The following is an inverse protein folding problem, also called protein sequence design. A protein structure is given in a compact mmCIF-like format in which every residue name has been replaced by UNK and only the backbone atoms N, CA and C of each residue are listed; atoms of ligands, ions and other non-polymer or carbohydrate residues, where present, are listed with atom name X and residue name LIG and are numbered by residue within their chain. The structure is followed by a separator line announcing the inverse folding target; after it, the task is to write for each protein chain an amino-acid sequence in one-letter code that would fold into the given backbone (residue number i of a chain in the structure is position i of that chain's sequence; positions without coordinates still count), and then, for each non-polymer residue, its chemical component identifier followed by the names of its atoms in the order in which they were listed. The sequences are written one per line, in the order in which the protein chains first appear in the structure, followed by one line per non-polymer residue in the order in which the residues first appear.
data_IF_539727884686
#
_entry.id   IF_539727884686
#
_cell.length_a   1.000
_cell.length_b   1.000
_cell.length_c   1.000
_cell.angle_alpha   90.00
_cell.angle_beta   90.00
_cell.angle_gamma   90.00
#
_symmetry.space_group_name_H-M   'P 1'
#
loop_
_entity.id
_entity.type
_entity.pdbx_description
1 polymer ?
#
# COMPACT_ATOMS: atom_id res chain seq x y z
N UNK A 1 14.25 8.52 -22.64
CA UNK A 1 14.98 7.69 -22.04
C UNK A 1 14.08 6.55 -21.64
N UNK A 2 14.46 5.10 -22.31
CA UNK A 2 13.00 4.12 -21.61
C UNK A 2 13.85 3.43 -20.23
N UNK A 3 12.87 3.81 -19.59
CA UNK A 3 13.22 3.39 -17.81
C UNK A 3 13.76 1.55 -18.14
N UNK A 4 14.65 1.44 -17.39
CA UNK A 4 15.32 0.33 -17.68
C UNK A 4 13.78 -0.80 -17.14
N UNK A 5 13.94 -1.85 -18.02
CA UNK A 5 13.17 -2.72 -17.77
C UNK A 5 12.96 -3.53 -16.09
N UNK A 6 14.47 -3.74 -16.06
CA UNK A 6 14.36 -3.58 -14.71
C UNK A 6 13.66 -3.08 -13.30
N UNK A 7 14.42 -1.62 -13.56
CA UNK A 7 12.88 -0.92 -12.64
C UNK A 7 11.50 -1.59 -12.47
N UNK A 8 11.30 -1.53 -13.55
CA UNK A 8 9.56 -1.77 -13.74
C UNK A 8 9.52 -2.88 -12.76
N UNK A 9 10.17 -3.85 -13.53
CA UNK A 9 10.13 -5.18 -12.61
C UNK A 9 10.09 -5.34 -11.12
N UNK A 10 11.25 -4.46 -10.49
CA UNK A 10 11.43 -4.74 -9.29
C UNK A 10 10.40 -3.91 -8.50
N UNK A 11 10.04 -2.77 -9.04
CA UNK A 11 8.76 -2.06 -8.93
C UNK A 11 7.66 -2.67 -8.46
N UNK A 12 7.41 -3.46 -9.42
CA UNK A 12 6.34 -4.45 -9.21
C UNK A 12 6.36 -5.41 -8.35
N UNK A 13 6.82 -6.34 -8.80
CA UNK A 13 7.65 -7.20 -7.37
C UNK A 13 7.44 -6.50 -5.86
N UNK A 14 8.04 -5.31 -5.58
CA UNK A 14 7.38 -4.38 -5.00
C UNK A 14 5.91 -4.43 -4.06
N UNK A 15 5.31 -4.39 -5.09
CA UNK A 15 3.96 -4.20 -5.59
C UNK A 15 3.17 -5.36 -5.18
N UNK A 16 3.44 -6.70 -5.66
CA UNK A 16 3.25 -7.68 -5.38
C UNK A 16 2.93 -8.03 -3.65
N UNK A 17 4.36 -7.87 -3.07
CA UNK A 17 4.41 -7.85 -1.76
C UNK A 17 3.66 -6.86 -1.05
N UNK A 18 3.92 -5.63 -1.44
CA UNK A 18 2.52 -4.62 -0.68
C UNK A 18 1.21 -5.36 -0.25
N UNK A 19 0.57 -5.66 -2.17
CA UNK A 19 -0.42 -6.11 -2.06
C UNK A 19 -0.60 -7.55 -0.96
N UNK A 20 0.39 -8.38 -0.52
CA UNK A 20 0.01 -9.54 0.33
C UNK A 20 0.03 -9.10 1.44
N UNK A 21 0.68 -7.63 2.08
CA UNK A 21 0.42 -6.82 3.67
C UNK A 21 -1.06 -6.67 3.66
N UNK A 22 -1.62 -6.10 2.70
CA UNK A 22 -2.94 -4.92 3.53
C UNK A 22 -4.12 -6.46 2.77
N UNK A 23 -4.33 -7.64 1.68
CA UNK A 23 -5.08 -8.38 1.64
C UNK A 23 -5.69 -8.74 3.14
N UNK A 24 -5.21 -9.44 3.75
CA UNK A 24 -5.13 -10.20 5.28
C UNK A 24 -6.17 -8.85 5.93
N UNK A 25 -6.09 -7.84 5.70
CA UNK A 25 -6.88 -6.53 6.62
C UNK A 25 -7.95 -6.60 5.87
N UNK A 26 -7.90 -6.17 4.54
CA UNK A 26 -9.21 -6.12 3.80
C UNK A 26 -10.48 -7.21 4.04
N UNK A 27 -9.82 -8.20 3.72
CA UNK A 27 -10.40 -9.81 3.40
C UNK A 27 -11.26 -9.86 4.42
N UNK A 28 -10.99 -9.87 6.02
CA UNK A 28 -11.30 -10.16 6.95
C UNK A 28 -12.79 -9.44 7.06
N UNK A 29 -12.95 -8.30 6.62
CA UNK A 29 -14.00 -7.09 6.76
C UNK A 29 -14.90 -7.31 5.71
N UNK A 30 -14.56 -7.31 4.62
CA UNK A 30 -15.12 -7.43 3.12
C UNK A 30 -16.21 -8.50 2.94
N UNK A 31 -14.63 -9.53 3.31
CA UNK A 31 -15.08 -11.19 3.00
C UNK A 31 -14.86 -12.14 3.96
N UNK A 32 -15.94 -12.12 5.30
CA UNK A 32 -15.63 -12.33 6.46
C UNK A 32 -16.12 -13.80 6.51
N UNK A 33 -16.60 -14.60 5.57
CA UNK A 33 -16.37 -16.14 5.35
C UNK A 33 -15.22 -16.59 5.17
N UNK A 34 -13.94 -16.03 4.33
CA UNK A 34 -13.16 -16.25 3.59
C UNK A 34 -11.82 -15.82 4.25
N UNK A 35 -11.75 -15.24 5.86
CA UNK A 35 -10.85 -15.02 6.29
C UNK A 35 -10.51 -16.46 6.90
N UNK A 36 -11.17 -17.37 7.32
CA UNK A 36 -10.74 -18.58 7.70
C UNK A 36 -10.05 -19.36 7.19
N UNK A 37 -9.53 -19.00 5.79
CA UNK A 37 -8.51 -20.06 5.00
C UNK A 37 -7.67 -19.76 5.53
N UNK A 38 -6.55 -20.93 5.40
CA UNK A 38 -5.57 -20.93 5.41
C UNK A 38 -4.10 -20.54 5.18
N UNK A 39 -4.72 -19.83 3.71
CA UNK A 39 -3.65 -19.45 3.22
C UNK A 39 -3.62 -17.45 3.48
N UNK A 40 -5.42 -17.12 4.12
CA UNK A 40 -5.54 -15.47 4.60
C UNK A 40 -4.67 -15.41 6.16
N UNK A 41 -4.52 -16.89 6.58
CA UNK A 41 -4.02 -16.86 8.16
C UNK A 41 -2.74 -16.91 7.70
N UNK A 42 -2.00 -17.38 6.94
CA UNK A 42 -0.61 -17.54 6.73
C UNK A 42 -0.34 -15.96 6.21
N UNK A 43 -0.90 -15.36 5.05
CA UNK A 43 -0.30 -13.92 4.83
C UNK A 43 -0.47 -12.99 6.21
N UNK A 44 -1.36 -13.26 7.06
CA UNK A 44 -1.65 -12.43 8.06
C UNK A 44 -0.33 -12.76 9.40
N UNK A 45 0.10 -14.16 8.93
CA UNK A 45 1.11 -14.18 10.52
C UNK A 45 2.47 -13.59 9.57
N UNK A 46 2.99 -13.90 8.91
CA UNK A 46 3.84 -13.31 7.70
C UNK A 46 3.98 -12.07 7.17
N UNK A 47 2.92 -11.31 8.00
CA UNK A 47 2.48 -9.76 6.94
C UNK A 47 4.08 -9.23 7.32
N UNK A 48 4.68 -8.84 8.71
CA UNK A 48 5.94 -8.47 8.84
C UNK A 48 7.26 -8.44 8.04
N UNK A 49 6.87 -9.64 7.02
CA UNK A 49 7.82 -10.34 6.43
C UNK A 49 7.63 -9.57 4.87
N UNK A 50 6.54 -9.29 4.59
CA UNK A 50 6.29 -9.07 3.49
C UNK A 50 6.14 -7.41 3.64
N UNK A 51 6.09 -6.67 4.57
CA UNK A 51 5.92 -5.61 4.26
C UNK A 51 7.58 -5.15 4.57
N UNK A 52 8.52 -6.09 5.13
CA UNK A 52 9.83 -5.40 5.46
C UNK A 52 10.49 -5.77 3.46
N UNK A 53 10.10 -6.98 3.35
CA UNK A 53 10.41 -7.10 1.65
C UNK A 53 10.06 -5.94 0.75
N UNK A 54 8.50 -5.68 0.90
CA UNK A 54 8.01 -4.61 -0.04
C UNK A 54 8.52 -3.25 -0.05
N UNK A 55 9.21 -2.94 1.24
CA UNK A 55 10.45 -1.37 1.45
C UNK A 55 11.48 -2.03 0.59
N UNK A 56 12.54 -3.03 0.87
CA UNK A 56 13.76 -3.52 0.55
C UNK A 56 13.41 -3.45 -1.38
N UNK A 57 12.22 -4.05 -1.94
CA UNK A 57 12.21 -3.78 -3.37
C UNK A 57 12.18 -2.22 -3.63
N UNK A 58 10.96 -1.66 -2.73
CA UNK A 58 10.63 -0.13 -3.32
C UNK A 58 12.27 0.75 -2.95
N UNK A 59 13.19 0.49 -2.12
CA UNK A 59 14.47 1.30 -2.11
C UNK A 59 15.28 0.95 -2.96
N UNK A 60 15.19 -0.85 -3.36
CA UNK A 60 16.07 -1.03 -5.17
C UNK A 60 15.90 -0.52 -6.18
N UNK A 61 14.29 -0.26 -6.27
CA UNK A 61 13.62 0.31 -7.28
C UNK A 61 13.74 1.87 -7.26
N UNK A 62 13.86 2.68 -6.37
CA UNK A 62 13.82 3.98 -6.18
C UNK A 62 15.28 4.73 -6.75
N UNK A 63 16.66 3.74 -5.75
CA UNK A 63 17.94 3.64 -6.03
C UNK A 63 18.17 3.59 -7.85
N UNK A 64 17.54 2.70 -8.06
CA UNK A 64 17.88 2.76 -9.67
C UNK A 64 17.24 3.48 -10.49
N UNK A 65 16.15 4.10 -10.49
CA UNK A 65 15.35 5.25 -10.72
C UNK A 65 16.03 6.50 -10.65
N UNK A 66 16.42 6.73 -9.70
CA UNK A 66 17.37 8.09 -9.55
C UNK A 66 19.06 7.88 -10.14
N UNK A 67 19.25 6.97 -9.96
CA UNK A 67 20.84 6.82 -10.90
C UNK A 67 20.71 6.48 -12.47
N UNK A 68 19.51 6.65 -12.85
CA UNK A 68 19.47 6.49 -14.44
C UNK A 68 18.64 7.80 -14.98
N UNK A 69 18.36 8.73 -14.24
CA UNK A 69 17.27 9.91 -14.39
C UNK A 69 18.36 11.31 -14.19
N UNK A 70 18.45 11.88 -14.79
CA UNK A 70 18.88 13.31 -14.77
C UNK A 70 17.46 13.77 -13.68
N UNK A 71 17.63 14.14 -12.53
CA UNK A 71 16.85 15.15 -11.95
C UNK A 71 16.80 16.55 -12.22
N UNK A 72 16.36 16.59 -13.14
CA UNK A 72 15.52 18.14 -12.94
C UNK A 72 14.64 18.62 -12.21
N UNK A 73 14.99 18.64 -11.11
CA UNK A 73 13.79 18.97 -10.16
C UNK A 73 12.92 20.52 -10.79
N UNK A 74 13.60 21.39 -11.57
CA UNK A 74 12.78 22.85 -12.14
C UNK A 74 11.55 22.19 -13.01
N UNK A 75 11.68 21.17 -13.94
CA UNK A 75 10.82 20.40 -14.39
C UNK A 75 9.60 19.95 -13.57
N UNK A 76 8.98 20.76 -13.74
CA UNK A 76 7.10 20.39 -12.80
C UNK A 76 6.70 18.84 -12.68
N UNK A 77 7.10 18.84 -14.16
CA UNK A 77 6.53 17.30 -14.47
C UNK A 77 7.46 15.84 -13.63
N UNK A 78 8.92 16.24 -13.47
CA UNK A 78 10.11 15.37 -13.15
C UNK A 78 9.58 15.72 -11.57
N UNK A 79 9.37 16.65 -11.05
CA UNK A 79 9.01 17.03 -9.70
C UNK A 79 7.57 16.35 -9.07
N UNK A 80 6.79 16.22 -9.77
CA UNK A 80 5.75 15.51 -9.70
C UNK A 80 5.84 14.22 -9.49
N UNK A 81 6.27 13.70 -10.72
CA UNK A 81 7.01 12.13 -10.57
C UNK A 81 7.53 11.22 -9.44
N UNK A 82 8.97 12.37 -8.92
CA UNK A 82 10.02 12.20 -8.30
C UNK A 82 9.19 12.00 -6.46
N UNK A 83 7.90 12.80 -6.42
CA UNK A 83 8.01 13.48 -4.97
C UNK A 83 6.71 12.37 -5.22
N UNK A 84 5.76 11.78 -5.77
CA UNK A 84 4.64 10.88 -5.26
C UNK A 84 5.99 9.59 -5.07
N UNK A 85 6.35 9.38 -5.75
CA UNK A 85 7.76 8.11 -5.42
C UNK A 85 8.19 7.93 -4.11
N UNK A 86 8.53 9.23 -3.73
CA UNK A 86 9.32 9.71 -2.84
C UNK A 86 8.18 9.64 -1.65
N UNK A 87 7.22 9.89 -1.51
CA UNK A 87 6.21 9.85 -0.74
C UNK A 87 5.94 8.60 -0.09
N UNK A 88 5.74 7.79 -1.11
CA UNK A 88 5.39 6.42 -1.13
C UNK A 88 6.41 5.43 -0.15
N UNK A 89 7.89 6.18 -0.38
CA UNK A 89 9.10 5.62 -0.24
C UNK A 89 9.02 5.89 1.45
N UNK A 90 8.84 7.12 1.70
CA UNK A 90 8.92 7.83 3.03
C UNK A 90 8.18 6.66 4.09
N UNK A 91 7.07 6.42 3.50
CA UNK A 91 5.97 6.01 4.06
C UNK A 91 6.31 4.54 4.43
N UNK A 92 6.82 4.18 2.97
CA UNK A 92 7.54 2.78 3.94
C UNK A 92 8.43 2.40 4.48
N UNK A 93 9.39 3.61 4.50
CA UNK A 93 10.57 3.70 5.53
C UNK A 93 10.58 3.53 6.89
N UNK A 94 9.28 4.94 7.07
CA UNK A 94 8.59 4.57 8.64
C UNK A 94 8.18 3.07 9.21
N UNK A 95 6.83 2.65 8.24
CA UNK A 95 6.43 1.31 8.84
C UNK A 95 7.51 0.29 8.67
N UNK A 96 8.57 0.17 8.01
CA UNK A 96 9.49 -0.57 8.13
C UNK A 96 10.83 -1.01 9.15
N UNK A 97 10.82 1.00 9.80
CA UNK A 97 11.51 0.66 11.16
C UNK A 97 10.68 0.88 12.21
N UNK A 98 9.19 0.57 11.93
CA UNK A 98 8.76 0.47 13.39
C UNK A 98 8.17 -1.08 12.93
N UNK A 99 8.58 -1.79 12.47
CA UNK A 99 8.06 -2.91 12.16
C UNK A 99 9.07 -4.12 13.04
N UNK A 100 9.35 -3.83 13.93
CA UNK A 100 9.76 -4.49 15.55
C UNK A 100 8.95 -4.04 16.31
N UNK A 101 9.28 -5.56 17.15
CA UNK A 101 8.73 -5.79 18.74
C UNK A 101 9.11 -4.54 19.61
N UNK A 102 9.98 -3.45 19.44
CA UNK A 102 10.50 -2.66 20.82
C UNK A 102 9.37 -1.46 20.29
N UNK A 103 9.58 -1.32 18.49
CA UNK A 103 8.69 -0.28 18.53
C UNK A 103 6.80 -0.34 18.60
N UNK A 104 6.44 -1.46 18.30
CA UNK A 104 5.08 -2.28 19.05
C UNK A 104 4.95 -1.76 20.80
N UNK A 105 6.03 -2.35 21.12
CA UNK A 105 5.64 -1.84 23.15
C UNK A 105 5.92 -0.52 23.28
N UNK A 106 7.10 0.34 22.44
CA UNK A 106 7.21 1.91 23.00
C UNK A 106 5.68 2.38 22.78
N UNK A 107 5.56 1.84 20.96
CA UNK A 107 4.80 3.09 20.64
C UNK A 107 3.13 3.00 20.98
N UNK A 108 2.55 1.49 21.46
CA UNK A 108 1.58 1.14 22.02
C UNK A 108 0.26 1.52 20.81
N UNK A 109 -0.89 2.44 21.14
CA UNK A 109 -1.83 2.33 20.23
C UNK A 109 -1.74 3.43 19.29
N UNK A 110 -0.51 3.97 19.39
CA UNK A 110 -0.04 5.25 18.31
C UNK A 110 0.78 4.30 17.07
N UNK A 111 1.19 2.69 17.37
CA UNK A 111 1.45 2.03 16.87
C UNK A 111 0.74 1.66 15.42
N UNK A 112 -0.99 1.22 15.76
CA UNK A 112 -1.41 0.78 14.87
C UNK A 112 -2.14 2.43 13.86
N UNK A 113 -2.06 3.14 14.38
CA UNK A 113 -2.11 4.56 13.87
C UNK A 113 -1.43 5.26 12.90
N UNK A 114 -0.02 4.82 13.22
CA UNK A 114 1.15 4.96 12.14
C UNK A 114 0.94 3.78 11.14
N UNK A 115 0.80 2.58 11.51
CA UNK A 115 0.69 1.57 10.56
C UNK A 115 -0.60 1.60 9.78
N UNK A 116 -1.62 2.55 10.00
CA UNK A 116 -2.59 2.99 9.20
C UNK A 116 -2.46 3.61 7.88
N UNK A 117 -1.54 4.51 8.20
CA UNK A 117 -0.65 5.22 6.86
C UNK A 117 -0.58 4.12 5.70
N UNK A 118 -0.02 2.89 5.90
CA UNK A 118 -0.50 1.99 4.70
C UNK A 118 -1.58 2.27 3.94
N UNK A 119 -2.81 2.63 4.16
CA UNK A 119 -4.15 2.88 3.51
C UNK A 119 -3.55 4.11 2.70
N UNK A 120 -3.03 5.21 3.27
CA UNK A 120 -2.58 6.26 2.40
C UNK A 120 -2.24 6.26 0.66
N UNK A 121 -0.94 5.02 0.85
CA UNK A 121 -0.21 4.34 -0.35
C UNK A 121 -1.07 3.69 -1.20
N UNK A 122 -2.70 3.02 -1.07
CA UNK A 122 -3.57 2.85 -2.02
C UNK A 122 -3.91 3.88 -2.68
N UNK A 123 -3.95 5.18 -2.50
CA UNK A 123 -4.34 6.10 -2.88
C UNK A 123 -3.10 7.02 -3.93
N UNK A 124 -2.04 7.19 -3.06
CA UNK A 124 -0.87 7.60 -3.97
C UNK A 124 -0.52 6.79 -4.53
N UNK A 125 -0.21 5.40 -4.51
CA UNK A 125 0.53 3.90 -5.52
C UNK A 125 -0.05 4.14 -6.75
N UNK A 126 -1.48 4.18 -7.23
CA UNK A 126 -1.88 4.21 -8.94
C UNK A 126 -1.23 5.74 -9.28
N UNK A 127 -1.76 6.21 -9.16
CA UNK A 127 -1.10 8.15 -9.43
C UNK A 127 0.79 8.13 -9.74
N UNK A 128 1.04 7.60 -8.56
CA UNK A 128 2.29 7.26 -9.34
C UNK A 128 2.83 6.25 -10.58
N UNK A 129 2.09 5.25 -10.77
CA UNK A 129 2.32 4.25 -11.35
C UNK A 129 1.70 4.64 -13.05
N UNK A 130 0.73 5.27 -12.87
CA UNK A 130 0.15 6.51 -14.05
C UNK A 130 0.93 7.24 -14.53
N UNK A 131 1.57 8.17 -13.51
CA UNK A 131 2.17 9.02 -13.89
C UNK A 131 3.89 8.66 -14.36
N UNK A 132 4.63 7.84 -13.59
CA UNK A 132 5.39 7.48 -14.24
C UNK A 132 5.42 6.35 -15.45
N UNK A 133 4.96 5.63 -15.68
CA UNK A 133 4.16 5.08 -16.71
C UNK A 133 3.45 5.67 -18.53
N UNK A 134 3.36 6.89 -18.02
CA UNK A 134 2.70 7.60 -19.13
C UNK A 134 3.51 7.59 -20.41
N UNK A 135 2.44 7.63 -21.56
CA UNK A 135 3.22 7.10 -23.01
C UNK A 135 4.86 5.96 -23.03
N UNK A 136 4.66 5.28 -21.86
CA UNK A 136 5.37 4.23 -21.86
C UNK A 136 5.32 3.00 -20.94
N UNK A 137 4.19 2.31 -21.59
CA UNK A 137 3.56 1.30 -20.61
C UNK A 137 4.45 0.07 -21.83
N UNK A 138 4.42 -0.85 -20.35
CA UNK A 138 5.15 -2.16 -20.45
C UNK A 138 3.61 -3.54 -20.48
N UNK A 139 4.43 -4.70 -20.70
CA UNK A 139 3.26 -5.83 -20.17
C UNK A 139 2.80 -5.55 -19.06
N UNK A 140 3.89 -4.94 -17.99
CA UNK A 140 3.42 -5.20 -16.38
C UNK A 140 2.80 -4.08 -16.31
N UNK A 141 2.55 -3.19 -16.97
CA UNK A 141 1.79 -1.90 -16.39
C UNK A 141 0.28 -2.18 -15.98
N UNK A 142 -0.38 -2.92 -17.42
CA UNK A 142 -2.05 -3.23 -17.16
C UNK A 142 -2.03 -3.88 -15.80
N UNK A 143 -0.92 -4.85 -15.95
CA UNK A 143 -0.92 -6.13 -14.32
C UNK A 143 -1.59 -5.04 -13.43
N UNK A 144 -0.08 -4.31 -12.94
CA UNK A 144 -0.05 -3.42 -11.87
C UNK A 144 -0.91 -2.58 -11.83
N UNK A 145 -1.93 -1.90 -12.75
CA UNK A 145 -2.57 -1.30 -12.69
C UNK A 145 -4.16 -1.88 -12.12
N UNK A 146 -4.35 -3.22 -12.28
CA UNK A 146 -5.63 -4.16 -11.93
C UNK A 146 -5.09 -4.22 -10.48
N UNK A 147 -4.12 -4.84 -10.25
CA UNK A 147 -3.74 -5.08 -8.53
C UNK A 147 -3.99 -3.82 -7.59
N UNK A 148 -3.44 -2.85 -7.75
CA UNK A 148 -3.99 -1.14 -7.22
C UNK A 148 -5.81 -0.71 -7.41
N UNK A 149 -5.99 -1.16 -8.86
CA UNK A 149 -7.55 -0.41 -8.76
C UNK A 149 -8.13 -1.77 -7.80
N UNK A 150 -7.80 -3.07 -7.98
CA UNK A 150 -9.00 -4.02 -6.84
C UNK A 150 -8.05 -3.75 -5.62
N UNK A 151 -7.03 -3.10 -5.03
CA UNK A 151 -6.91 -2.68 -3.83
C UNK A 151 -7.70 -1.74 -3.56
N UNK A 152 -7.94 -0.44 -4.33
CA UNK A 152 -8.54 0.34 -3.89
C UNK A 152 -10.13 0.35 -4.00
N UNK A 153 -11.03 -0.70 -4.66
CA UNK A 153 -11.98 -1.03 -4.89
C UNK A 153 -12.30 -1.84 -3.53
N UNK A 154 -11.50 -2.74 -2.58
CA UNK A 154 -12.06 -3.93 -1.87
C UNK A 154 -11.68 -2.68 -0.21
N UNK A 155 -10.79 -1.70 -0.98
CA UNK A 155 -10.54 -0.51 0.46
C UNK A 155 -11.71 0.14 1.06
N UNK A 156 -12.23 0.89 -0.42
CA UNK A 156 -13.63 1.39 -0.73
C UNK A 156 -14.68 0.45 0.06
N UNK A 157 -15.04 -0.79 -0.13
CA UNK A 157 -15.81 -1.50 0.19
C UNK A 157 -15.71 -1.71 1.87
N UNK A 158 -14.54 -1.61 2.63
CA UNK A 158 -14.30 -1.87 4.02
C UNK A 158 -15.04 -0.72 4.32
N UNK A 159 -14.69 0.54 3.97
CA UNK A 159 -15.19 1.90 4.64
C UNK A 159 -16.86 1.60 4.16
N UNK A 160 -17.08 1.28 3.39
CA UNK A 160 -19.06 1.46 3.51
C UNK A 160 -19.27 0.47 4.33
N UNK A 161 -19.36 -0.87 4.75
CA UNK A 161 -19.10 -1.86 5.56
C UNK A 161 -18.79 -1.52 7.14
N UNK A 162 -17.82 -0.41 7.12
CA UNK A 162 -17.74 0.07 9.05
C UNK A 162 -18.62 1.45 9.05
N UNK A 163 -18.95 2.10 7.88
CA UNK A 163 -19.66 3.31 8.16
C UNK A 163 -21.48 2.58 8.55
N UNK A 164 -21.60 1.54 7.49
CA UNK A 164 -23.14 0.74 8.13
C UNK A 164 -23.05 0.28 9.45
N UNK A 165 -21.74 -0.73 9.72
CA UNK A 165 -21.61 -1.10 11.06
C UNK A 165 -21.62 -0.16 12.20
N UNK A 166 -21.20 1.29 11.86
CA UNK A 166 -21.32 2.42 12.92
C UNK A 166 -22.45 3.29 12.73
N UNK A 167 -23.44 3.13 11.82
CA UNK A 167 -24.89 3.60 11.60
C UNK A 167 -25.47 2.66 12.83
N UNK A 168 -25.79 1.43 12.48
CA UNK A 168 -26.44 0.19 12.98
C UNK A 168 -26.10 0.59 14.66
N UNK A 169 -24.83 0.63 15.53
CA UNK A 169 -24.56 0.19 16.55
C UNK A 169 -25.27 1.81 16.97
N UNK A 170 -25.30 3.12 16.58
CA UNK A 170 -25.44 4.01 17.11
C UNK A 170 -27.08 4.09 17.10
N UNK A 171 -27.92 3.44 16.04
CA UNK A 171 -29.11 3.25 16.30
C UNK A 171 -29.60 2.31 17.36
N UNK A 172 -29.02 1.23 17.26
CA UNK A 172 -29.70 0.23 18.33
C UNK A 172 -29.24 0.92 19.66
N UNK A 173 -28.52 1.88 20.09
CA UNK A 173 -28.28 2.40 21.19
C UNK A 173 -29.19 3.70 21.46
N UNK A 174 -29.53 4.25 20.61
CA UNK A 174 -30.76 4.89 20.84
C UNK A 174 -32.45 4.26 20.51
N UNK A 175 -32.22 2.97 20.36
CA UNK A 175 -33.50 2.40 20.75
C UNK A 175 -33.41 2.08 21.85
N UNK A 176 -32.47 1.01 22.70
CA UNK A 176 -32.08 0.67 24.04
C UNK A 176 -32.35 1.80 25.07
N UNK A 177 -32.00 2.87 24.87
CA UNK A 177 -32.36 4.12 25.53
C UNK A 177 -33.25 4.91 25.88
N UNK A 178 -34.35 4.76 25.35
CA UNK A 178 -36.04 4.83 25.30
C UNK A 178 -36.63 3.52 25.69
#
# INVERSE_FOLDING_TARGET
MKIAPLANVIGFVSLIYYSATIYPSLFKIVFPHFHKHTFIKALSKNRRYFGIAAFCFAVHHSIIVIFKKNLNLLNISTCIHTFTGLSILLVFTLLAVTSNDLSIKLLKNNWKKLHSLTYLVIFILPLHILLKMYGSWTYITPMAMIIVLVSFLIFSQKLTIQFIQSLNKQLINLYIKR
#
